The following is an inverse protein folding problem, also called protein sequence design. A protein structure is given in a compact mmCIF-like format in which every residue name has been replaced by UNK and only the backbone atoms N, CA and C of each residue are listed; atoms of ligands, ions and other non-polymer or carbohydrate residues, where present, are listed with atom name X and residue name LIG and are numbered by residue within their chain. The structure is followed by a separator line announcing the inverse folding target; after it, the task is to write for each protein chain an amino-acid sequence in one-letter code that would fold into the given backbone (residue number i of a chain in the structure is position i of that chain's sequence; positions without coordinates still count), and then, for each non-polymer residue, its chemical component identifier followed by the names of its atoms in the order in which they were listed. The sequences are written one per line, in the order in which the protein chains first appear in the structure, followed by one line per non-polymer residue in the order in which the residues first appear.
data_IF_658685388116
#
_entry.id   IF_658685388116
#
_cell.length_a   1.000
_cell.length_b   1.000
_cell.length_c   1.000
_cell.angle_alpha   90.00
_cell.angle_beta   90.00
_cell.angle_gamma   90.00
#
_symmetry.space_group_name_H-M   'P 1'
#
loop_
_entity.id
_entity.type
_entity.pdbx_description
1 polymer ?
#
# COMPACT_ATOMS: atom_id res chain seq x y z
N UNK A 1 16.85 6.10 -24.82
CA UNK A 1 17.78 5.89 -23.38
C UNK A 1 17.77 6.72 -22.55
N UNK A 2 16.72 6.89 -21.53
CA UNK A 2 16.92 8.27 -20.22
C UNK A 2 18.45 8.09 -19.99
N UNK A 3 18.80 9.71 -19.97
CA UNK A 3 19.89 9.54 -19.28
C UNK A 3 20.00 11.06 -18.31
N UNK A 4 18.99 10.74 -17.78
CA UNK A 4 18.96 11.99 -16.57
C UNK A 4 17.65 11.23 -16.06
N UNK A 5 17.08 11.85 -14.43
CA UNK A 5 16.30 11.94 -13.92
C UNK A 5 15.38 13.79 -13.70
N UNK A 6 14.09 13.86 -13.58
CA UNK A 6 13.67 15.43 -12.84
C UNK A 6 13.66 14.61 -11.43
N UNK A 7 13.81 15.55 -10.58
CA UNK A 7 13.84 15.54 -8.85
C UNK A 7 13.34 16.92 -8.17
N UNK A 8 11.87 16.77 -8.00
CA UNK A 8 11.38 18.69 -7.85
C UNK A 8 11.68 19.19 -8.53
N UNK A 9 11.71 19.02 -9.85
CA UNK A 9 11.62 20.01 -10.68
C UNK A 9 13.28 20.12 -11.48
N UNK A 10 14.13 19.81 -11.16
CA UNK A 10 15.64 19.76 -10.90
C UNK A 10 15.68 18.65 -12.15
N UNK A 11 16.82 18.78 -13.24
CA UNK A 11 17.10 17.79 -13.72
C UNK A 11 18.81 17.20 -13.26
N UNK A 12 19.46 15.94 -13.16
CA UNK A 12 20.20 15.48 -12.66
C UNK A 12 20.46 13.98 -13.99
N UNK A 13 21.94 14.26 -13.96
CA UNK A 13 22.21 13.26 -15.76
C UNK A 13 22.70 11.95 -14.65
N UNK A 14 22.39 10.75 -15.18
CA UNK A 14 22.89 9.15 -14.45
C UNK A 14 24.32 9.33 -14.61
N UNK A 15 25.04 9.64 -15.28
CA UNK A 15 26.62 9.78 -15.19
C UNK A 15 26.81 11.35 -13.96
N UNK A 16 26.31 12.15 -14.04
CA UNK A 16 26.68 12.94 -12.66
C UNK A 16 26.44 12.38 -11.44
N UNK A 17 25.37 11.90 -11.68
CA UNK A 17 24.69 10.97 -10.23
C UNK A 17 25.78 9.83 -9.65
N UNK A 18 26.07 9.21 -10.63
CA UNK A 18 27.08 7.43 -10.53
C UNK A 18 28.78 8.37 -10.01
N UNK A 19 28.84 9.56 -10.33
CA UNK A 19 30.23 10.13 -9.84
C UNK A 19 30.12 11.10 -9.09
N UNK A 20 28.50 11.76 -8.41
CA UNK A 20 28.20 12.72 -7.35
C UNK A 20 28.76 13.84 -7.58
N UNK A 21 28.95 13.95 -8.71
CA UNK A 21 29.81 15.25 -9.61
C UNK A 21 28.68 16.55 -9.43
N UNK A 22 27.30 16.76 -9.27
CA UNK A 22 26.29 17.45 -9.56
C UNK A 22 26.70 18.57 -8.07
N UNK A 23 27.38 17.90 -6.90
CA UNK A 23 27.20 18.54 -5.54
C UNK A 23 27.62 20.04 -5.12
N UNK A 24 28.69 20.77 -6.01
CA UNK A 24 28.79 21.85 -6.11
C UNK A 24 27.86 23.06 -7.18
N UNK A 25 27.01 22.34 -7.73
CA UNK A 25 26.32 23.09 -9.03
C UNK A 25 24.93 23.03 -8.54
N UNK A 26 24.67 22.08 -8.08
CA UNK A 26 22.88 21.97 -7.69
C UNK A 26 22.62 21.82 -6.35
N UNK A 27 21.95 23.53 -5.71
CA UNK A 27 21.26 23.03 -4.05
C UNK A 27 20.53 22.16 -4.04
N UNK A 28 20.61 20.99 -2.85
CA UNK A 28 19.54 19.78 -2.55
C UNK A 28 19.46 19.92 -1.03
N UNK A 29 18.30 19.77 -1.18
CA UNK A 29 18.00 19.17 0.06
C UNK A 29 17.86 17.71 1.02
N UNK A 30 17.26 17.81 1.89
CA UNK A 30 17.11 16.52 2.68
C UNK A 30 17.07 15.28 1.70
N UNK A 31 15.46 15.80 1.38
CA UNK A 31 15.23 14.14 0.79
C UNK A 31 15.93 13.51 -0.32
N UNK A 32 15.97 15.06 -1.22
CA UNK A 32 16.55 15.01 -2.63
C UNK A 32 18.15 14.30 -2.34
N UNK A 33 18.58 14.33 -1.37
CA UNK A 33 20.13 14.00 -1.14
C UNK A 33 20.08 12.01 -0.94
N UNK A 34 19.32 12.04 -0.17
CA UNK A 34 19.00 10.54 0.41
C UNK A 34 18.55 9.88 -1.06
N UNK A 35 17.43 10.75 -1.97
CA UNK A 35 16.97 9.77 -3.15
C UNK A 35 18.70 9.55 -4.49
N UNK A 36 19.00 11.06 -3.76
CA UNK A 36 20.67 11.04 -5.31
C UNK A 36 21.25 9.71 -4.53
N UNK A 37 21.36 9.85 -3.31
CA UNK A 37 22.75 8.94 -2.90
C UNK A 37 21.52 7.43 -2.94
N UNK A 38 20.50 6.85 -3.15
CA UNK A 38 19.91 5.67 -3.45
C UNK A 38 20.53 5.19 -5.20
N UNK A 39 20.23 6.27 -6.09
CA UNK A 39 20.68 6.24 -7.58
C UNK A 39 22.18 5.74 -7.58
N UNK A 40 22.87 6.49 -6.52
CA UNK A 40 24.08 6.74 -7.10
C UNK A 40 24.60 4.87 -7.00
N UNK A 41 24.38 4.74 -5.15
CA UNK A 41 24.60 3.13 -4.90
C UNK A 41 23.80 1.99 -6.08
N UNK A 42 23.01 2.48 -6.73
CA UNK A 42 22.29 1.59 -7.85
C UNK A 42 22.89 1.51 -9.40
N UNK A 43 23.53 2.63 -9.53
CA UNK A 43 24.25 3.28 -10.68
C UNK A 43 25.78 2.72 -10.66
N UNK A 44 26.34 2.55 -8.93
CA UNK A 44 27.92 1.93 -9.02
C UNK A 44 27.57 0.64 -8.93
N UNK A 45 26.35 -0.13 -8.81
CA UNK A 45 26.34 -1.92 -8.86
C UNK A 45 26.31 -2.08 -7.45
N UNK A 46 25.90 -1.23 -6.14
CA UNK A 46 26.04 -2.19 -4.96
C UNK A 46 25.22 -3.10 -4.84
N UNK A 47 25.15 -4.60 -4.10
CA UNK A 47 24.14 -5.64 -4.15
C UNK A 47 23.41 -5.95 -3.11
N UNK A 48 23.99 -4.79 -1.67
CA UNK A 48 23.01 -5.21 -0.90
C UNK A 48 22.45 -3.88 -0.51
N UNK A 49 20.64 -3.50 0.00
CA UNK A 49 20.41 -2.31 0.78
C UNK A 49 19.36 -2.64 1.93
N UNK A 50 20.05 -2.50 2.40
CA UNK A 50 19.09 -3.00 4.06
C UNK A 50 18.18 -1.55 4.12
N UNK A 51 17.00 -2.09 4.27
CA UNK A 51 15.86 -1.55 4.59
C UNK A 51 15.04 -2.12 5.93
N UNK A 52 14.92 -0.91 6.45
CA UNK A 52 13.82 -0.96 7.95
C UNK A 52 11.99 -1.57 7.70
N UNK A 53 11.99 -2.03 8.23
CA UNK A 53 9.85 -2.71 7.98
C UNK A 53 9.56 -2.58 9.60
N UNK A 54 8.40 -1.80 9.06
CA UNK A 54 7.66 -1.66 9.97
C UNK A 54 6.50 -2.62 10.83
N UNK A 55 7.26 -4.10 11.58
CA UNK A 55 6.87 -5.06 11.91
C UNK A 55 5.67 -4.43 12.79
N UNK A 56 4.51 -5.31 12.22
CA UNK A 56 3.39 -5.08 13.41
C UNK A 56 3.01 -5.51 14.55
N UNK A 57 4.89 -5.89 15.23
CA UNK A 57 4.55 -6.37 16.45
C UNK A 57 5.76 -5.40 17.10
N UNK A 58 6.46 -3.77 16.84
CA UNK A 58 6.71 -3.43 17.58
C UNK A 58 8.16 -3.18 17.28
N UNK A 59 8.94 -3.85 17.37
CA UNK A 59 10.73 -3.35 17.26
C UNK A 59 10.76 -3.14 15.21
N UNK A 60 11.55 -2.55 15.30
CA UNK A 60 11.66 -2.29 13.69
C UNK A 60 12.86 -3.39 12.99
N UNK A 61 12.57 -4.48 12.15
CA UNK A 61 13.37 -5.22 11.65
C UNK A 61 14.33 -5.09 10.42
N UNK A 62 15.25 -4.96 10.63
CA UNK A 62 16.29 -4.48 9.36
C UNK A 62 16.08 -6.17 8.11
N UNK A 63 14.87 -6.14 7.15
CA UNK A 63 15.37 -7.02 5.89
C UNK A 63 16.56 -5.97 4.65
N UNK A 64 18.02 -6.84 4.90
CA UNK A 64 18.31 -6.82 3.95
C UNK A 64 17.79 -7.28 2.25
N UNK A 65 17.98 -6.25 1.38
CA UNK A 65 17.45 -6.49 0.11
C UNK A 65 18.85 -6.92 -0.85
N UNK A 66 18.71 -7.73 -1.74
CA UNK A 66 19.38 -7.99 -2.63
C UNK A 66 19.04 -7.59 -3.84
N UNK A 67 20.35 -6.71 -4.72
CA UNK A 67 20.18 -6.04 -5.77
C UNK A 67 18.98 -7.22 -6.85
N UNK A 68 19.47 -8.23 -6.96
CA UNK A 68 19.33 -9.20 -7.90
C UNK A 68 17.53 -9.56 -8.26
N UNK A 69 17.36 -9.57 -6.48
CA UNK A 69 15.87 -9.76 -5.69
C UNK A 69 15.01 -8.68 -6.34
N UNK A 70 15.59 -7.37 -6.23
CA UNK A 70 15.20 -5.86 -6.76
C UNK A 70 15.25 -5.82 -8.24
N UNK A 71 15.82 -6.16 -9.05
CA UNK A 71 16.20 -6.11 -10.23
C UNK A 71 14.64 -7.66 -10.86
N UNK A 72 14.96 -8.37 -10.51
CA UNK A 72 13.82 -9.34 -10.89
C UNK A 72 11.65 -9.31 -10.22
N UNK A 73 12.05 -8.38 -9.36
CA UNK A 73 10.88 -7.65 -8.67
C UNK A 73 10.38 -6.49 -9.59
N UNK A 74 11.59 -5.36 -9.93
CA UNK A 74 11.66 -4.75 -11.48
C UNK A 74 10.92 -5.49 -12.52
N UNK A 75 11.55 -6.15 -12.81
CA UNK A 75 11.41 -6.88 -14.48
C UNK A 75 9.91 -7.12 -14.47
N UNK A 76 9.40 -7.77 -13.26
CA UNK A 76 8.18 -8.46 -13.06
C UNK A 76 6.90 -7.15 -13.38
N UNK A 77 7.27 -6.15 -12.73
CA UNK A 77 6.24 -4.85 -12.71
C UNK A 77 6.48 -4.58 -13.84
N UNK A 78 7.65 -4.28 -14.72
CA UNK A 78 7.81 -3.92 -16.27
C UNK A 78 6.52 -4.69 -17.14
N UNK A 79 6.68 -6.43 -16.74
CA UNK A 79 5.87 -7.26 -17.82
C UNK A 79 4.56 -6.90 -17.39
N UNK A 80 3.64 -6.75 -16.07
CA UNK A 80 2.60 -6.86 -15.81
C UNK A 80 1.96 -5.65 -16.15
N UNK A 81 2.63 -4.74 -16.25
CA UNK A 81 1.66 -3.19 -17.04
C UNK A 81 2.11 -2.90 -18.08
N UNK A 82 2.92 -3.73 -19.10
CA UNK A 82 3.83 -3.93 -20.21
C UNK A 82 4.48 -2.24 -20.56
N UNK A 83 5.53 -2.17 -19.43
CA UNK A 83 6.58 -0.92 -19.27
C UNK A 83 7.03 -1.15 -20.60
N UNK A 84 7.49 0.03 -20.84
CA UNK A 84 8.62 -0.26 -22.09
C UNK A 84 9.76 0.59 -22.08
N UNK A 85 11.23 0.56 -22.00
CA UNK A 85 11.71 1.89 -22.58
C UNK A 85 11.26 3.30 -22.99
N UNK A 86 11.96 3.99 -22.95
CA UNK A 86 11.15 5.31 -22.74
C UNK A 86 9.93 5.65 -22.49
N UNK A 87 8.81 4.97 -21.56
CA UNK A 87 7.61 4.67 -20.92
C UNK A 87 8.45 5.81 -19.56
N UNK A 88 7.39 7.43 -19.47
CA UNK A 88 7.61 7.77 -18.30
C UNK A 88 6.67 7.58 -16.79
N UNK A 89 7.65 7.90 -15.76
CA UNK A 89 6.78 7.69 -14.32
C UNK A 89 6.78 8.25 -13.82
N UNK A 90 6.08 8.68 -12.90
CA UNK A 90 6.05 9.25 -11.60
C UNK A 90 6.60 7.93 -10.34
N UNK A 91 7.28 9.15 -9.85
CA UNK A 91 7.66 8.78 -8.49
C UNK A 91 7.28 9.70 -7.29
N UNK A 92 6.19 9.28 -6.69
CA UNK A 92 5.56 9.87 -5.80
C UNK A 92 5.43 9.50 -4.38
N UNK A 93 5.81 8.16 -4.48
CA UNK A 93 5.81 7.51 -3.07
C UNK A 93 7.43 8.00 -2.01
N UNK A 94 7.58 8.29 -1.07
CA UNK A 94 8.48 8.00 -0.39
C UNK A 94 9.38 7.21 -0.66
N UNK A 95 11.05 7.68 -1.12
CA UNK A 95 11.98 7.01 -1.61
C UNK A 95 12.89 6.60 -0.65
N UNK A 96 12.43 6.78 0.59
CA UNK A 96 13.11 6.33 1.97
C UNK A 96 12.92 5.14 2.24
N UNK A 97 11.69 4.76 1.76
CA UNK A 97 11.39 3.01 2.02
C UNK A 97 10.86 2.47 1.13
N UNK A 98 10.76 0.89 0.73
CA UNK A 98 10.45 0.55 0.27
C UNK A 98 9.72 0.34 -1.24
N UNK A 99 9.05 0.84 -0.93
CA UNK A 99 7.82 1.57 -1.91
C UNK A 99 8.40 2.36 -2.76
N UNK A 100 8.84 3.17 -2.45
CA UNK A 100 9.34 4.35 -3.64
C UNK A 100 10.56 3.96 -3.69
N UNK A 101 11.59 3.35 -3.22
CA UNK A 101 12.93 2.76 -4.07
C UNK A 101 12.42 1.84 -4.97
N UNK A 102 11.70 1.20 -5.23
CA UNK A 102 11.53 -0.01 -5.87
C UNK A 102 10.72 1.32 -7.64
N UNK A 103 10.30 1.72 -7.33
CA UNK A 103 9.65 2.82 -8.31
C UNK A 103 11.71 3.25 -8.70
N UNK A 104 11.97 4.06 -8.42
CA UNK A 104 13.44 4.46 -8.64
C UNK A 104 14.06 2.86 -9.60
N UNK A 105 14.33 2.26 -8.78
CA UNK A 105 14.86 0.31 -9.25
C UNK A 105 13.89 0.10 -10.46
N UNK A 106 12.63 0.31 -10.60
CA UNK A 106 11.69 0.01 -12.32
C UNK A 106 12.28 1.01 -12.92
N UNK A 107 12.48 2.49 -12.49
CA UNK A 107 12.89 3.46 -13.61
C UNK A 107 14.31 3.36 -14.40
N UNK A 108 15.11 2.56 -13.56
CA UNK A 108 16.46 2.22 -14.03
C UNK A 108 17.04 1.54 -14.38
N UNK A 109 15.72 0.16 -14.11
CA UNK A 109 16.09 -0.99 -14.73
C UNK A 109 15.27 -1.48 -16.20
N UNK A 110 14.13 -0.48 -16.11
CA UNK A 110 13.79 -0.63 -17.45
C UNK A 110 13.73 1.03 -18.66
N UNK A 111 14.41 1.64 -18.02
CA UNK A 111 15.49 2.40 -19.12
C UNK A 111 14.24 3.42 -19.25
N UNK A 112 13.17 4.10 -17.93
CA UNK A 112 12.18 4.55 -18.28
C UNK A 112 12.58 6.10 -17.80
N UNK A 113 11.64 6.93 -18.24
CA UNK A 113 12.25 8.67 -17.74
C UNK A 113 11.43 8.24 -16.51
N UNK A 114 12.05 8.78 -15.69
CA UNK A 114 11.79 9.04 -14.08
C UNK A 114 11.54 10.79 -13.66
N UNK A 115 10.53 10.60 -13.28
CA UNK A 115 10.02 12.05 -12.49
C UNK A 115 9.77 11.51 -10.98
N UNK A 116 10.32 12.67 -9.98
CA UNK A 116 10.65 12.17 -8.53
C UNK A 116 10.02 13.23 -7.99
N UNK A 117 9.04 13.77 -7.27
CA UNK A 117 8.64 15.23 -6.19
C UNK A 117 8.73 14.19 -4.74
N UNK A 118 9.25 15.05 -4.48
CA UNK A 118 8.73 14.81 -2.51
C UNK A 118 6.87 14.07 -2.08
N UNK A 119 6.86 13.42 -1.67
CA UNK A 119 5.67 12.80 -0.96
C UNK A 119 4.54 13.61 -0.76
N UNK A 120 3.37 13.81 -1.24
CA UNK A 120 2.17 14.90 -0.89
C UNK A 120 1.05 14.03 -1.39
N UNK A 121 -0.04 15.02 -0.54
CA UNK A 121 -1.15 14.70 -0.77
C UNK A 121 -1.75 14.47 -2.31
N UNK A 122 -1.87 15.45 -3.21
CA UNK A 122 -1.74 15.33 -4.67
C UNK A 122 -0.95 15.62 -5.45
N UNK A 123 -0.01 14.08 -5.83
CA UNK A 123 1.11 14.37 -6.34
C UNK A 123 1.11 15.06 -7.69
N UNK A 124 0.09 15.13 -8.84
CA UNK A 124 0.08 15.71 -9.50
C UNK A 124 0.14 17.50 -9.62
N UNK A 125 0.09 17.82 -8.41
CA UNK A 125 -0.06 19.44 -7.65
C UNK A 125 1.22 19.74 -8.10
N UNK A 126 2.32 18.95 -7.74
CA UNK A 126 3.56 19.33 -7.68
C UNK A 126 3.96 18.91 -9.12
N UNK A 127 3.93 18.66 -10.30
CA UNK A 127 4.65 18.36 -11.45
C UNK A 127 3.89 19.41 -12.34
N UNK A 128 5.14 19.53 -13.46
CA UNK A 128 4.66 20.28 -14.48
C UNK A 128 3.17 20.15 -15.13
N UNK A 129 2.65 21.14 -15.54
CA UNK A 129 0.94 20.84 -15.94
C UNK A 129 1.22 20.34 -17.21
N UNK A 130 2.50 20.30 -17.71
CA UNK A 130 1.92 19.80 -19.52
C UNK A 130 2.99 18.10 -19.66
N UNK A 131 3.45 17.50 -18.42
CA UNK A 131 3.83 16.51 -17.77
C UNK A 131 3.03 15.68 -18.09
N UNK A 132 3.26 14.37 -18.91
CA UNK A 132 2.62 13.12 -19.01
C UNK A 132 3.25 12.12 -18.01
N UNK A 133 2.72 10.82 -18.17
CA UNK A 133 2.90 9.88 -17.22
C UNK A 133 2.56 8.30 -17.69
N UNK A 134 2.96 8.07 -18.00
CA UNK A 134 2.38 6.13 -19.22
C UNK A 134 2.71 4.97 -17.53
N UNK A 135 2.77 5.20 -15.90
CA UNK A 135 2.66 4.78 -15.32
C UNK A 135 2.78 5.20 -13.88
N UNK A 136 2.17 5.32 -12.80
CA UNK A 136 2.45 5.46 -11.07
C UNK A 136 2.43 4.08 -10.02
N UNK A 137 2.78 4.85 -9.28
CA UNK A 137 2.33 3.95 -7.82
C UNK A 137 2.34 4.73 -6.68
N UNK A 138 1.36 4.80 -6.02
CA UNK A 138 0.66 5.93 -4.76
C UNK A 138 0.05 4.66 -3.90
N UNK A 139 -0.38 5.92 -2.80
CA UNK A 139 -0.93 5.44 -1.86
C UNK A 139 -2.37 5.93 -2.63
N UNK A 140 -3.69 4.80 -1.90
CA UNK A 140 -5.12 4.93 -1.72
C UNK A 140 -5.52 6.00 -1.96
N UNK A 141 -4.63 6.89 -0.39
CA UNK A 141 -5.47 8.49 -0.01
C UNK A 141 -4.53 9.18 -1.09
N UNK A 142 -3.34 9.05 -1.66
CA UNK A 142 -3.22 9.89 -2.75
C UNK A 142 -4.01 10.30 -4.18
N UNK A 143 -4.91 9.02 -4.35
CA UNK A 143 -5.77 8.66 -5.75
C UNK A 143 -6.81 9.47 -5.15
N UNK A 144 -7.67 9.14 -4.25
CA UNK A 144 -8.56 9.81 -3.58
C UNK A 144 -8.41 10.96 -3.63
N UNK A 145 -7.23 11.73 -2.92
CA UNK A 145 -6.99 13.02 -2.80
C UNK A 145 -7.20 13.82 -4.56
N UNK A 146 -6.74 13.13 -5.61
CA UNK A 146 -6.65 13.87 -7.16
C UNK A 146 -8.44 13.31 -7.37
N UNK A 147 -8.65 12.51 -7.25
CA UNK A 147 -10.18 12.78 -7.90
C UNK A 147 -11.06 13.16 -7.40
N UNK A 148 -11.07 13.62 -5.69
CA UNK A 148 -11.84 14.76 -5.51
C UNK A 148 -11.50 16.26 -5.83
N UNK A 149 -9.66 16.54 -5.46
CA UNK A 149 -9.68 18.13 -5.65
C UNK A 149 -9.34 17.89 -6.87
N UNK A 150 -8.67 17.44 -7.92
CA UNK A 150 -8.76 18.56 -9.22
C UNK A 150 -9.10 17.11 -10.66
N UNK A 151 -10.59 17.26 -10.52
CA UNK A 151 -11.29 16.91 -11.60
C UNK A 151 -10.83 16.67 -13.21
N UNK A 152 -9.86 18.14 -13.19
CA UNK A 152 -9.31 18.71 -14.39
C UNK A 152 -8.28 17.17 -14.67
N UNK A 153 -7.93 16.86 -14.18
CA UNK A 153 -6.14 16.08 -13.74
C UNK A 153 -6.96 14.60 -13.66
N UNK A 154 -8.49 13.92 -14.19
CA UNK A 154 -8.63 12.44 -14.66
C UNK A 154 -8.11 12.34 -16.11
N UNK A 155 -8.53 13.18 -16.78
CA UNK A 155 -7.99 12.98 -18.14
C UNK A 155 -6.46 13.07 -18.39
N UNK A 156 -5.31 13.64 -17.72
CA UNK A 156 -3.84 12.77 -16.99
C UNK A 156 -3.93 11.37 -16.55
N UNK A 157 -4.68 11.59 -15.41
CA UNK A 157 -4.88 9.64 -14.99
C UNK A 157 -5.14 8.51 -16.48
N UNK A 158 -5.96 8.89 -17.32
CA UNK A 158 -6.70 8.18 -18.25
C UNK A 158 -5.52 7.66 -19.65
N UNK A 159 -4.62 8.87 -20.02
CA UNK A 159 -3.20 8.62 -20.50
C UNK A 159 -3.06 7.81 -19.82
N UNK A 160 -2.32 7.11 -18.99
CA UNK A 160 -1.53 6.24 -18.07
C UNK A 160 -1.82 4.87 -18.78
N UNK A 161 -1.15 4.21 -18.99
CA UNK A 161 -0.99 2.62 -18.93
C UNK A 161 -1.57 1.89 -17.77
N UNK A 162 -1.42 2.18 -16.42
CA UNK A 162 -2.07 1.59 -15.57
C UNK A 162 -1.54 3.11 -14.50
N UNK A 163 -2.61 2.15 -13.03
CA UNK A 163 -2.36 3.03 -11.79
C UNK A 163 -1.52 1.76 -10.82
N UNK A 164 -0.94 1.91 -10.21
CA UNK A 164 -0.64 0.63 -8.86
C UNK A 164 -1.01 0.93 -7.61
N UNK A 165 -2.24 0.81 -6.68
CA UNK A 165 -2.03 1.16 -5.53
C UNK A 165 -1.17 0.32 -4.79
N UNK A 166 -0.84 0.75 -3.49
CA UNK A 166 0.08 -0.38 -2.26
C UNK A 166 -0.20 0.74 -1.78
N UNK A 167 0.11 0.06 -0.31
CA UNK A 167 0.89 0.35 1.07
C UNK A 167 -0.22 0.64 2.01
N UNK A 168 -1.74 0.70 1.50
CA UNK A 168 -3.08 0.21 2.62
C UNK A 168 -4.21 -0.06 2.07
N UNK A 169 -4.74 -0.58 2.72
CA UNK A 169 -6.14 -0.89 2.42
C UNK A 169 -7.05 -0.11 1.37
N UNK A 170 -7.77 -0.51 0.32
CA UNK A 170 -8.66 0.00 -0.02
C UNK A 170 -10.26 0.77 -0.03
N UNK A 171 -10.30 1.49 0.66
CA UNK A 171 -11.55 1.75 0.75
C UNK A 171 -13.35 1.82 -0.52
N UNK A 172 -14.09 1.33 0.31
CA UNK A 172 -15.26 1.17 -0.62
C UNK A 172 -15.81 2.64 -1.35
N UNK A 173 -15.38 3.61 -0.88
CA UNK A 173 -15.50 4.74 -1.82
C UNK A 173 -14.33 5.05 -2.42
N UNK A 174 -13.04 4.61 -2.22
CA UNK A 174 -12.48 4.70 -3.05
C UNK A 174 -12.65 3.51 -4.03
N UNK A 175 -12.97 2.24 -4.11
CA UNK A 175 -13.17 1.21 -5.21
C UNK A 175 -14.71 1.62 -6.36
N UNK A 176 -15.38 2.48 -5.46
CA UNK A 176 -16.38 3.11 -6.47
C UNK A 176 -16.31 4.19 -6.80
N UNK A 177 -15.19 5.12 -6.36
CA UNK A 177 -14.71 6.50 -6.79
C UNK A 177 -13.37 6.06 -8.22
N UNK A 178 -13.29 5.14 -8.54
CA UNK A 178 -12.34 4.24 -9.81
C UNK A 178 -12.95 4.32 -10.33
N UNK A 179 -14.30 3.53 -10.99
CA UNK A 179 -14.89 3.03 -11.57
C UNK A 179 -15.25 3.88 -13.08
N UNK A 180 -15.36 4.87 -13.11
CA UNK A 180 -15.30 6.10 -14.14
C UNK A 180 -13.97 6.28 -14.80
N UNK A 181 -12.93 5.68 -14.52
CA UNK A 181 -11.69 6.09 -14.95
C UNK A 181 -11.40 5.06 -15.83
N UNK A 182 -10.93 5.31 -17.68
CA UNK A 182 -10.13 4.36 -18.19
C UNK A 182 -9.18 3.72 -17.95
N UNK A 183 -8.28 4.38 -17.14
CA UNK A 183 -6.82 3.80 -17.31
C UNK A 183 -7.50 2.52 -16.44
N UNK A 184 -6.59 1.53 -16.50
CA UNK A 184 -6.30 0.34 -15.15
C UNK A 184 -5.82 0.76 -13.84
N UNK A 185 -6.77 0.65 -12.88
CA UNK A 185 -6.50 0.36 -11.83
C UNK A 185 -6.01 -0.61 -10.85
N UNK A 186 -5.17 -0.93 -10.65
CA UNK A 186 -4.71 -2.18 -9.47
C UNK A 186 -4.52 -1.73 -7.99
N UNK A 187 -4.61 -2.95 -7.25
CA UNK A 187 -3.97 -2.89 -5.88
C UNK A 187 -3.05 -3.87 -5.83
N UNK A 188 -1.98 -3.65 -5.01
CA UNK A 188 -0.93 -5.00 -5.44
C UNK A 188 -1.51 -5.49 -3.66
N UNK A 189 -0.87 -6.89 -3.88
CA UNK A 189 -0.24 -7.50 -2.89
C UNK A 189 0.78 -8.41 -2.61
N UNK A 190 1.51 -7.41 -1.42
CA UNK A 190 2.91 -8.39 -1.43
C UNK A 190 2.98 -7.31 0.16
N UNK A 191 4.44 -7.66 0.62
CA UNK A 191 5.25 -7.23 1.78
C UNK A 191 6.65 -6.92 1.58
N UNK A 192 7.40 -6.63 2.78
CA UNK A 192 8.64 -6.66 2.33
C UNK A 192 9.50 -7.53 2.30
N UNK A 193 9.27 -8.76 2.67
CA UNK A 193 9.69 -10.16 2.59
C UNK A 193 9.34 -10.70 1.36
N UNK A 194 8.75 -9.93 0.59
CA UNK A 194 8.64 -10.13 -1.24
C UNK A 194 9.67 -9.40 -1.84
N UNK A 195 10.08 -8.07 -1.41
CA UNK A 195 10.13 -7.04 -2.14
C UNK A 195 9.19 -6.00 -2.32
N UNK A 196 8.04 -6.36 -3.36
CA UNK A 196 7.09 -5.68 -3.81
C UNK A 196 5.82 -6.34 -3.66
N UNK A 197 5.09 -6.16 -4.49
CA UNK A 197 4.12 -7.25 -5.43
C UNK A 197 4.59 -8.53 -5.68
N UNK A 198 3.51 -9.41 -5.42
CA UNK A 198 3.44 -10.50 -6.00
C UNK A 198 2.55 -11.10 -6.75
N UNK A 199 1.05 -9.86 -6.09
CA UNK A 199 0.31 -10.19 -7.23
C UNK A 199 -0.43 -8.99 -7.30
N UNK A 200 -1.45 -8.78 -7.97
CA UNK A 200 -2.01 -7.61 -8.41
C UNK A 200 -3.59 -8.40 -8.34
N UNK A 201 -4.77 -7.16 -7.80
CA UNK A 201 -6.23 -7.37 -8.10
C UNK A 201 -6.52 -5.72 -9.11
N UNK A 202 -7.47 -6.12 -10.18
CA UNK A 202 -7.98 -4.93 -11.27
C UNK A 202 -9.24 -4.57 -10.24
N UNK A 203 -9.10 -3.07 -9.87
CA UNK A 203 -10.43 -2.66 -9.60
C UNK A 203 -11.22 -2.02 -10.06
N UNK A 204 -11.01 -1.74 -11.23
CA UNK A 204 -12.44 -1.25 -12.35
C UNK A 204 -12.43 -1.54 -13.64
N UNK A 205 -12.96 -0.97 -14.51
CA UNK A 205 -13.46 -1.76 -15.77
C UNK A 205 -13.91 -2.81 -15.80
N UNK A 206 -14.24 -3.73 -17.53
CA UNK A 206 -14.86 -4.66 -17.34
C UNK A 206 -14.23 -6.32 -16.94
N UNK A 207 -12.42 -5.78 -16.71
CA UNK A 207 -11.56 -6.61 -16.30
C UNK A 207 -11.93 -6.67 -14.31
N UNK A 208 -12.54 -6.21 -13.58
CA UNK A 208 -12.40 -5.66 -12.26
C UNK A 208 -12.81 -7.09 -11.40
N UNK A 209 -12.12 -7.64 -10.56
CA UNK A 209 -11.76 -8.72 -9.81
C UNK A 209 -12.09 -8.63 -8.57
N UNK A 210 -12.11 -9.60 -7.44
CA UNK A 210 -12.31 -9.43 -6.25
C UNK A 210 -11.02 -10.45 -5.33
N UNK A 211 -10.51 -11.03 -6.72
CA UNK A 211 -9.32 -11.82 -6.56
C UNK A 211 -7.77 -11.10 -7.01
N UNK A 212 -6.88 -11.45 -6.03
CA UNK A 212 -5.18 -11.31 -6.80
C UNK A 212 -4.68 -12.32 -7.86
N UNK A 213 -4.17 -11.86 -8.76
CA UNK A 213 -3.73 -12.74 -9.74
C UNK A 213 -2.15 -12.34 -9.53
N UNK A 214 -1.17 -13.37 -9.46
CA UNK A 214 -0.24 -14.02 -9.43
C UNK A 214 0.15 -14.61 -10.72
N UNK A 215 1.73 -13.76 -11.17
CA UNK A 215 2.46 -14.32 -12.49
C UNK A 215 2.85 -15.82 -12.56
N UNK A 216 2.82 -15.84 -13.33
CA UNK A 216 3.11 -17.87 -13.21
C UNK A 216 4.62 -18.48 -12.48
N UNK A 217 5.36 -17.05 -12.43
CA UNK A 217 6.95 -17.41 -12.06
C UNK A 217 6.67 -17.51 -10.38
N UNK A 218 5.80 -17.16 -9.84
CA UNK A 218 5.61 -17.41 -8.47
C UNK A 218 4.37 -18.57 -8.29
N UNK A 219 4.87 -19.02 -7.16
CA UNK A 219 4.35 -20.24 -6.60
C UNK A 219 3.45 -19.64 -5.30
N UNK A 220 2.32 -20.29 -6.06
CA UNK A 220 1.56 -19.93 -4.57
C UNK A 220 0.76 -20.83 -4.09
N UNK A 221 0.62 -21.61 -2.50
CA UNK A 221 0.12 -22.43 -1.90
C UNK A 221 -0.52 -22.45 -0.38
N UNK A 222 -0.85 -22.64 0.00
CA UNK A 222 -1.30 -22.86 1.14
C UNK A 222 -1.04 -23.50 1.96
N UNK A 223 -0.60 -23.25 3.79
CA UNK A 223 -0.56 -23.90 5.13
C UNK A 223 -1.47 -24.62 5.53
N UNK A 224 -2.08 -25.84 6.57
CA UNK A 224 -2.47 -26.56 7.29
C UNK A 224 -3.95 -25.28 7.50
N UNK A 225 -3.83 -24.04 8.12
CA UNK A 225 -4.18 -23.24 8.53
C UNK A 225 -4.87 -22.43 7.41
N UNK A 226 -4.81 -22.77 5.98
CA UNK A 226 -5.60 -21.93 4.84
C UNK A 226 -4.76 -20.70 4.57
N UNK A 227 -3.61 -20.44 5.30
CA UNK A 227 -2.71 -19.36 5.06
C UNK A 227 -1.68 -19.27 3.68
N UNK A 228 -1.95 -17.93 3.25
CA UNK A 228 -1.09 -18.06 1.89
C UNK A 228 0.96 -18.60 2.09
N UNK A 229 1.11 -19.61 0.96
CA UNK A 229 2.39 -20.14 1.19
C UNK A 229 3.12 -19.31 -0.54
N UNK A 230 4.33 -18.67 -0.31
CA UNK A 230 4.58 -17.89 -1.54
C UNK A 230 6.14 -18.21 -1.41
N UNK A 231 6.41 -18.72 -3.01
CA UNK A 231 7.67 -19.24 -3.55
C UNK A 231 7.95 -18.55 -4.84
N UNK A 232 9.42 -17.60 -4.82
CA UNK A 232 9.85 -17.07 -5.90
C UNK A 232 11.08 -16.52 -5.43
N UNK A 233 11.64 -15.82 -7.05
CA UNK A 233 13.04 -15.11 -6.60
C UNK A 233 12.97 -14.33 -5.62
N UNK A 234 12.22 -13.81 -4.99
CA UNK A 234 12.07 -12.54 -4.38
C UNK A 234 12.07 -13.25 -3.07
N UNK A 235 12.04 -14.65 -2.86
CA UNK A 235 12.01 -14.62 -1.49
C UNK A 235 13.70 -15.85 -1.44
N UNK A 236 14.30 -15.80 -2.26
CA UNK A 236 15.57 -16.58 -2.66
C UNK A 236 14.81 -18.09 -2.65
N UNK A 237 13.68 -18.51 -3.34
CA UNK A 237 13.43 -19.57 -3.88
C UNK A 237 12.94 -20.61 -2.25
N UNK A 238 13.04 -19.65 -1.43
CA UNK A 238 12.71 -20.06 -0.02
C UNK A 238 11.10 -20.45 -0.13
N UNK A 239 10.21 -20.67 0.93
CA UNK A 239 8.77 -20.88 0.79
C UNK A 239 8.64 -19.35 1.73
N UNK A 240 8.16 -19.05 1.67
CA UNK A 240 7.86 -17.77 2.73
C UNK A 240 6.37 -18.35 3.27
N UNK A 241 6.20 -18.37 4.42
CA UNK A 241 4.42 -18.38 4.67
C UNK A 241 3.89 -17.09 5.72
N UNK A 242 2.88 -16.62 4.93
CA UNK A 242 2.28 -15.71 5.57
C UNK A 242 1.08 -16.27 6.91
N UNK A 243 0.74 -14.89 7.47
CA UNK A 243 -0.44 -15.33 7.88
C UNK A 243 -1.64 -14.53 7.32
N UNK A 244 -1.33 -14.37 6.39
CA UNK A 244 -2.85 -14.29 5.48
C UNK A 244 -3.94 -15.18 4.89
N UNK A 245 -4.98 -15.49 5.65
CA UNK A 245 -5.86 -16.44 4.98
C UNK A 245 -6.22 -16.03 4.16
N UNK A 246 -6.71 -17.21 2.96
CA UNK A 246 -6.60 -16.72 1.61
C UNK A 246 -7.81 -18.29 1.14
N UNK A 247 -8.37 -18.13 0.18
CA UNK A 247 -9.10 -19.10 -1.14
C UNK A 247 -8.33 -19.16 -2.06
N UNK A 248 -7.34 -20.42 -2.65
CA UNK A 248 -7.00 -20.77 -3.96
C UNK A 248 -8.20 -20.76 -4.65
N UNK A 249 -7.44 -19.83 -6.14
CA UNK A 249 -8.31 -20.09 -7.26
C UNK A 249 -7.79 -20.94 -8.13
N UNK A 250 -8.52 -21.04 -9.24
CA UNK A 250 -7.46 -21.34 -10.84
C UNK A 250 -6.50 -20.20 -11.33
N UNK A 251 -5.86 -20.76 -11.95
CA UNK A 251 -5.27 -19.25 -12.74
C UNK A 251 -4.20 -18.80 -11.58
N UNK A 252 -3.29 -19.07 -11.27
CA UNK A 252 -2.07 -18.92 -9.92
C UNK A 252 -2.88 -17.42 -9.08
N UNK A 253 -4.35 -17.56 -9.05
CA UNK A 253 -5.04 -16.17 -8.36
C UNK A 253 -5.81 -16.99 -6.98
N UNK A 254 -5.85 -15.78 -5.70
CA UNK A 254 -6.32 -16.00 -4.77
C UNK A 254 -7.10 -14.87 -4.32
N UNK A 255 -8.66 -15.81 -3.45
CA UNK A 255 -9.18 -14.11 -2.95
C UNK A 255 -8.50 -14.20 -1.35
N UNK A 256 -8.12 -13.19 -0.58
CA UNK A 256 -7.84 -12.67 0.65
C UNK A 256 -9.16 -12.53 1.35
N UNK A 257 -8.83 -13.29 2.17
CA UNK A 257 -9.67 -13.48 3.32
C UNK A 257 -9.83 -12.62 4.54
N UNK A 258 -8.39 -12.20 5.02
CA UNK A 258 -8.00 -11.56 6.23
C UNK A 258 -6.68 -12.27 6.76
N UNK A 259 -6.60 -11.78 8.24
CA UNK A 259 -5.29 -12.61 8.75
C UNK A 259 -5.31 -13.46 10.19
N UNK A 260 -4.89 -14.52 9.76
CA UNK A 260 -4.84 -15.50 11.23
C UNK A 260 -4.89 -14.92 12.45
N UNK A 261 -3.38 -14.13 12.77
CA UNK A 261 -3.59 -13.29 13.78
C UNK A 261 -3.91 -11.98 14.04
N UNK A 262 -4.92 -11.72 12.78
CA UNK A 262 -5.83 -10.70 13.63
C UNK A 262 -7.42 -11.10 13.54
N UNK A 263 -7.66 -12.17 13.81
CA UNK A 263 -8.87 -13.06 14.01
C UNK A 263 -8.75 -13.27 15.97
N UNK A 264 -10.15 -12.84 16.34
CA UNK A 264 -10.31 -13.01 17.82
C UNK A 264 -11.72 -13.98 18.17
N UNK A 265 -11.19 -14.60 19.21
CA UNK A 265 -11.79 -15.56 19.48
C UNK A 265 -13.27 -15.02 20.55
N UNK A 266 -14.34 -14.44 20.18
CA UNK A 266 -15.24 -13.98 20.93
C UNK A 266 -16.67 -15.13 21.30
N UNK A 267 -16.69 -15.05 22.54
CA UNK A 267 -17.51 -16.41 22.81
C UNK A 267 -17.87 -17.70 22.13
N UNK A 268 -16.12 -18.32 21.74
CA UNK A 268 -16.18 -19.34 20.93
C UNK A 268 -16.48 -18.86 18.70
N UNK A 269 -16.87 -17.91 18.72
CA UNK A 269 -17.02 -17.37 17.15
C UNK A 269 -16.00 -16.23 16.82
N UNK A 270 -14.87 -17.37 15.90
CA UNK A 270 -13.67 -16.30 15.44
C UNK A 270 -14.24 -15.08 14.29
N UNK A 271 -14.17 -14.40 14.82
CA UNK A 271 -14.37 -12.99 14.38
C UNK A 271 -13.17 -12.07 13.65
N UNK A 272 -13.10 -12.21 12.04
CA UNK A 272 -12.05 -11.35 11.49
C UNK A 272 -12.26 -9.93 11.71
N UNK A 273 -11.09 -9.33 12.08
CA UNK A 273 -10.83 -7.77 12.27
C UNK A 273 -11.34 -7.09 11.55
N UNK A 274 -10.82 -7.15 10.17
CA UNK A 274 -10.83 -6.69 8.78
C UNK A 274 -12.45 -6.37 8.49
N UNK A 275 -13.27 -7.86 8.58
CA UNK A 275 -14.72 -7.56 8.27
C UNK A 275 -15.38 -6.66 8.76
N UNK A 276 -14.95 -6.39 10.34
CA UNK A 276 -15.62 -5.49 11.21
C UNK A 276 -15.03 -4.40 11.08
N UNK A 277 -14.29 -3.90 10.62
CA UNK A 277 -13.60 -2.40 9.85
C UNK A 277 -13.63 -2.20 8.85
N UNK A 278 -14.27 -3.34 7.67
CA UNK A 278 -15.04 -2.96 6.28
C UNK A 278 -16.29 -2.24 6.81
N UNK A 279 -17.29 -3.14 7.71
CA UNK A 279 -18.49 -2.31 7.81
C UNK A 279 -18.46 -1.53 8.98
N UNK A 280 -17.20 -1.22 9.53
CA UNK A 280 -17.53 0.08 10.70
C UNK A 280 -17.38 1.33 9.35
N UNK A 281 -16.55 1.03 8.46
CA UNK A 281 -16.44 2.27 7.43
C UNK A 281 -17.66 2.36 6.45
N UNK A 282 -18.27 1.17 6.52
CA UNK A 282 -19.63 1.51 5.21
C UNK A 282 -20.60 2.26 6.12
N UNK A 283 -20.33 1.74 7.34
CA UNK A 283 -21.61 2.24 8.34
C UNK A 283 -21.34 3.34 8.64
N UNK A 284 -19.89 4.00 8.77
CA UNK A 284 -19.77 5.51 9.61
C UNK A 284 -19.77 6.13 8.24
N UNK A 285 -19.48 5.97 6.79
CA UNK A 285 -19.47 6.76 5.60
C UNK A 285 -21.59 6.82 5.56
N UNK A 286 -22.07 5.92 6.21
CA UNK A 286 -23.53 5.93 5.56
C UNK A 286 -24.04 7.04 7.12
N UNK A 287 -23.43 7.28 8.01
CA UNK A 287 -23.60 8.46 8.60
C UNK A 287 -23.54 9.89 8.41
N UNK A 288 -22.38 9.76 7.20
CA UNK A 288 -21.65 11.05 6.99
C UNK A 288 -20.63 11.23 8.01
N UNK A 289 -19.71 10.43 8.81
CA UNK A 289 -19.28 10.18 9.96
C UNK A 289 -17.72 10.09 9.35
N UNK A 290 -16.60 11.02 8.94
CA UNK A 290 -15.61 10.68 8.32
C UNK A 290 -14.64 11.01 9.87
N UNK A 291 -14.41 9.63 9.99
CA UNK A 291 -13.20 9.28 11.28
C UNK A 291 -12.53 8.00 11.05
N UNK A 292 -10.98 8.45 10.80
CA UNK A 292 -10.24 6.91 11.27
C UNK A 292 -10.59 6.58 12.33
N UNK A 293 -10.46 4.94 12.17
CA UNK A 293 -11.28 3.64 13.09
C UNK A 293 -9.86 2.06 12.80
N UNK A 294 -9.82 1.91 14.01
CA UNK A 294 -9.57 0.13 14.02
C UNK A 294 -10.11 -0.49 15.29
N UNK A 295 -10.52 -2.06 14.39
CA UNK A 295 -11.01 -2.84 15.13
C UNK A 295 -10.09 -3.57 16.12
N UNK A 296 -10.37 -4.34 17.16
CA UNK A 296 -9.40 -4.94 18.08
C UNK A 296 -10.17 -5.82 19.13
N UNK A 297 -9.50 -6.53 20.14
CA UNK A 297 -9.89 -6.97 21.58
C UNK A 297 -8.96 -6.49 22.66
N UNK A 298 -10.18 -6.57 23.57
CA UNK A 298 -9.65 -7.02 24.91
C UNK A 298 -9.89 -7.85 25.64
N UNK A 299 -9.20 -8.03 26.83
CA UNK A 299 -9.71 -9.61 27.38
C UNK A 299 -10.97 -9.34 27.97
N UNK A 300 -11.59 -10.70 28.01
CA UNK A 300 -12.90 -10.43 28.63
C UNK A 300 -13.10 -12.21 30.10
N UNK A 301 -13.32 -11.89 30.83
CA UNK A 301 -13.84 -12.92 31.13
C UNK A 301 -14.71 -14.19 30.66
N UNK A 302 -15.75 -13.54 30.42
CA UNK A 302 -16.81 -14.58 29.87
C UNK A 302 -16.79 -14.78 28.34
N UNK A 303 -16.41 -13.71 27.47
CA UNK A 303 -16.14 -13.66 26.00
C UNK A 303 -14.91 -14.65 25.83
N UNK A 304 -13.63 -14.80 26.40
CA UNK A 304 -11.99 -14.74 26.34
C UNK A 304 -11.75 -13.47 25.93
N UNK A 305 -12.29 -13.28 24.57
CA UNK A 305 -12.34 -11.71 23.98
C UNK A 305 -13.58 -10.90 24.31
N UNK A 306 -13.20 -9.69 23.90
CA UNK A 306 -14.45 -8.49 23.63
C UNK A 306 -14.25 -7.86 22.54
N UNK A 307 -14.77 -7.71 21.58
CA UNK A 307 -14.62 -6.82 20.14
C UNK A 307 -14.57 -5.42 20.55
N UNK A 308 -13.33 -4.51 20.50
CA UNK A 308 -13.65 -3.12 20.42
C UNK A 308 -13.76 -2.09 19.44
N UNK A 309 -14.01 -1.68 19.11
CA UNK A 309 -13.47 -0.71 18.13
C UNK A 309 -13.24 0.59 18.88
N UNK A 310 -11.95 1.43 17.85
CA UNK A 310 -11.66 2.50 18.17
C UNK A 310 -11.94 3.73 17.12
N UNK A 311 -12.33 5.18 18.03
CA UNK A 311 -12.16 6.42 17.05
C UNK A 311 -11.50 6.93 16.79
N UNK A 312 -11.13 7.67 16.24
CA UNK A 312 -10.12 9.17 16.01
C UNK A 312 -11.14 10.44 16.06
N UNK A 313 -10.95 11.34 17.71
CA UNK A 313 -11.55 12.54 17.74
C UNK A 313 -12.77 12.30 19.01
N UNK A 314 -13.45 13.49 19.26
CA UNK A 314 -14.06 13.03 20.29
C UNK A 314 -15.18 12.28 20.58
N UNK A 315 -15.73 11.61 21.42
CA UNK A 315 -16.37 10.73 22.08
C UNK A 315 -18.04 10.87 20.97
N UNK A 316 -18.11 9.60 20.46
CA UNK A 316 -19.81 10.10 19.54
C UNK A 316 -20.88 9.73 21.24
N UNK A 317 -22.05 11.11 20.73
CA UNK A 317 -22.94 11.01 21.10
C UNK A 317 -23.54 9.53 21.59
N UNK A 318 -24.24 8.97 22.75
CA UNK A 318 -24.91 7.47 22.59
C UNK A 318 -26.49 7.72 21.82
N UNK A 319 -26.86 8.26 21.07
CA UNK A 319 -27.74 8.55 19.65
C UNK A 319 -27.04 7.97 18.74
N UNK A 320 -25.56 9.16 18.65
CA UNK A 320 -24.97 8.11 17.52
C UNK A 320 -24.30 7.17 17.41
N UNK A 321 -23.50 6.20 18.67
CA UNK A 321 -23.25 5.42 18.60
C UNK A 321 -24.55 4.08 18.64
N UNK A 322 -25.68 4.04 19.04
CA UNK A 322 -26.56 3.40 18.66
C UNK A 322 -27.24 3.04 17.36
N UNK A 323 -26.74 4.21 17.09
CA UNK A 323 -27.07 4.73 15.16
C UNK A 323 -26.11 3.89 14.55
N UNK A 324 -24.89 3.94 15.07
CA UNK A 324 -23.89 2.64 14.30
C UNK A 324 -23.73 1.62 14.52
N UNK A 325 -24.48 1.16 16.05
CA UNK A 325 -24.63 -0.05 16.22
C UNK A 325 -25.75 -0.96 15.20
N UNK A 326 -26.43 -0.17 15.31
CA UNK A 326 -27.82 -0.21 14.49
C UNK A 326 -27.42 -0.47 12.32
N UNK A 327 -26.27 0.21 12.36
CA UNK A 327 -25.86 0.11 10.73
C UNK A 327 -25.07 -1.24 10.96
N UNK A 328 -24.55 -1.44 11.74
CA UNK A 328 -23.46 -2.56 11.18
C UNK A 328 -24.12 -4.01 11.52
N UNK A 329 -25.42 -3.91 12.54
CA UNK A 329 -26.44 -5.16 12.94
C UNK A 329 -26.69 -5.53 11.55
N UNK A 330 -26.97 -4.72 10.56
CA UNK A 330 -27.24 -4.83 8.85
C UNK A 330 -26.51 -5.71 8.30
N UNK A 331 -25.21 -5.94 8.42
CA UNK A 331 -23.68 -6.72 7.93
C UNK A 331 -23.06 -7.36 8.74
N UNK A 332 -22.85 -7.15 9.90
CA UNK A 332 -22.36 -8.37 10.94
C UNK A 332 -23.74 -8.93 12.26
N UNK A 333 -22.81 -10.00 12.24
CA UNK A 333 -23.74 -11.22 13.16
C UNK A 333 -23.38 -10.40 14.68
N UNK A 334 -24.70 -10.86 15.44
CA UNK A 334 -24.20 -9.98 16.63
C UNK A 334 -22.96 -10.25 17.36
N UNK A 335 -22.17 -11.44 16.89
CA UNK A 335 -20.38 -11.57 18.05
C UNK A 335 -19.48 -10.73 17.26
N UNK A 336 -19.76 -10.01 15.88
CA UNK A 336 -19.12 -9.41 15.46
C UNK A 336 -19.02 -8.04 15.69
N UNK A 337 -20.43 -7.39 16.09
CA UNK A 337 -20.39 -6.04 16.29
C UNK A 337 -19.52 -5.43 17.65
N UNK A 338 -18.96 -4.71 18.10
CA UNK A 338 -18.36 -4.19 19.03
C UNK A 338 -18.88 -3.63 20.10
N UNK A 339 -18.43 -4.39 20.85
CA UNK A 339 -19.35 -4.48 22.45
C UNK A 339 -18.71 -2.69 22.92
N UNK A 340 -18.18 -2.43 22.51
CA UNK A 340 -17.24 -0.73 23.71
C UNK A 340 -17.19 -0.08 22.01
N UNK A 341 -16.95 1.45 22.64
CA UNK A 341 -16.20 2.21 21.11
C UNK A 341 -15.24 3.21 21.95
N UNK A 342 -14.06 2.82 21.87
CA UNK A 342 -13.26 3.62 22.44
C UNK A 342 -12.88 5.01 21.43
N UNK A 343 -12.24 5.78 22.18
CA UNK A 343 -12.03 7.06 21.65
C UNK A 343 -10.77 8.31 21.69
N UNK A 344 -9.71 8.07 21.22
CA UNK A 344 -8.44 8.84 21.05
C UNK A 344 -9.08 9.97 20.21
N UNK A 345 -7.59 11.58 20.91
CA UNK A 345 -8.20 13.00 19.71
C UNK A 345 -7.58 12.77 18.46
N UNK A 346 -6.40 11.80 18.58
CA UNK A 346 -5.31 11.20 17.41
C UNK A 346 -5.02 9.98 17.52
N UNK A 347 -5.14 9.07 16.05
CA UNK A 347 -4.41 7.66 16.82
C UNK A 347 -3.23 7.55 16.17
N UNK A 348 -2.46 7.08 17.05
CA UNK A 348 -0.83 6.89 16.37
C UNK A 348 -0.78 6.75 15.17
N UNK A 349 0.47 7.04 14.31
CA UNK A 349 0.55 6.28 13.40
C UNK A 349 2.05 5.72 13.63
N UNK A 350 2.19 5.07 12.28
CA UNK A 350 3.75 4.25 12.23
C UNK A 350 4.50 5.41 11.38
N UNK A 351 5.86 5.20 11.25
CA UNK A 351 6.78 5.96 10.58
C UNK A 351 5.93 6.10 9.20
N UNK A 352 5.39 5.47 8.60
CA UNK A 352 4.70 4.49 7.19
C UNK A 352 3.47 5.76 6.82
N UNK A 353 3.02 5.88 8.12
CA UNK A 353 1.48 6.55 7.99
C UNK A 353 0.42 5.71 8.24
N UNK A 354 0.89 4.54 8.34
CA UNK A 354 -0.19 3.61 9.23
C UNK A 354 -0.52 3.46 10.61
N UNK A 355 -2.28 3.51 10.63
CA UNK A 355 -2.28 3.49 12.01
C UNK A 355 -2.06 2.41 12.70
N UNK A 356 -1.13 2.44 13.73
CA UNK A 356 -0.34 2.19 15.17
C UNK A 356 -1.07 1.59 15.73
N UNK A 357 -2.23 0.35 15.64
CA UNK A 357 -3.22 -0.18 16.55
C UNK A 357 -2.38 -0.52 17.99
N UNK A 358 -1.42 -1.01 18.23
CA UNK A 358 -0.32 -1.42 19.26
C UNK A 358 -0.68 -0.09 20.50
N UNK A 359 -0.03 0.78 19.65
CA UNK A 359 -0.05 2.30 20.58
C UNK A 359 -1.45 2.89 21.09
N UNK A 360 -2.27 2.22 19.75
CA UNK A 360 -3.07 2.88 20.16
C UNK A 360 -4.41 1.95 21.24
N UNK A 361 -3.95 1.29 21.48
CA UNK A 361 -4.31 -0.15 22.47
C UNK A 361 -4.22 0.14 23.78
N UNK A 362 -2.59 0.41 23.89
CA UNK A 362 -2.09 1.02 24.90
C UNK A 362 -2.06 2.79 25.70
N UNK A 363 -3.58 3.43 24.83
CA UNK A 363 -3.77 4.69 25.29
C UNK A 363 -5.10 4.85 25.39
N UNK A 364 -5.69 4.01 25.57
CA UNK A 364 -7.20 3.37 25.81
C UNK A 364 -7.35 2.11 27.62
#
# INVERSE_FOLDING_TARGET
MPDHLLLNGKKFFLDEIQHYSFRESIPIDGYEAKTLEFCKNWLQGVQEYPVQTSGSTGAPKFIELTRDRMEASAQRTLRIFNLQPEDRVLVCMNTEYIAGMMMLVRGLVGNLHITIIEPIGNPLASVDPDAEFDFVAMVPLQLQTILEGTPDKIAKLNKMKAILLGGAAISKSLEEAVQPLEVPVYQSYGMTETISHIAVRRLNGAEKTDYYTAPSEITLGQDERGCLTISAEVTGGETLVTNDLVELLENNSFRWLGRADNTINSGGVKVQLEKVEAALGDALAGLSISRRYFAAALPDETLGERLIAVLEGSPLTDEEEANLKGKLSESLSKYEIPKHFGYLPRLPETATGKIDRRNGMALI
#
